data_IF_892553013056
#
_entry.id   IF_892553013056
#
_cell.length_a   1.000
_cell.length_b   1.000
_cell.length_c   1.000
_cell.angle_alpha   90.00
_cell.angle_beta   90.00
_cell.angle_gamma   90.00
#
_symmetry.space_group_name_H-M   'P 1'
#
loop_
_entity.id
_entity.type
_entity.pdbx_description
1 polymer ?
#
# COMPACT_ATOMS: atom_id res chain seq x y z
N UNK A 1 -34.30 -16.25 -7.61
CA UNK A 1 -33.40 -16.73 -7.88
C UNK A 1 -32.29 -16.39 -7.90
N UNK A 2 -31.24 -16.72 -6.84
CA UNK A 2 -30.27 -16.39 -6.51
C UNK A 2 -29.29 -17.37 -6.89
N UNK A 3 -28.01 -16.66 -7.54
CA UNK A 3 -27.04 -17.10 -7.94
C UNK A 3 -25.65 -17.91 -6.92
N UNK A 4 -25.97 -19.46 -6.76
CA UNK A 4 -24.79 -19.92 -6.08
C UNK A 4 -23.59 -19.64 -6.25
N UNK A 5 -22.93 -19.29 -5.31
CA UNK A 5 -21.08 -18.57 -5.56
C UNK A 5 -20.34 -17.98 -6.86
N UNK A 6 -20.79 -16.34 -6.80
CA UNK A 6 -20.47 -16.12 -7.97
C UNK A 6 -18.94 -15.27 -7.64
N UNK A 7 -18.42 -15.38 -8.63
CA UNK A 7 -16.75 -14.73 -8.87
C UNK A 7 -17.13 -13.32 -8.12
N UNK A 8 -15.95 -13.03 -7.36
CA UNK A 8 -15.64 -11.58 -6.96
C UNK A 8 -15.83 -10.45 -8.16
N UNK A 9 -15.08 -10.77 -9.51
CA UNK A 9 -15.31 -10.00 -10.31
C UNK A 9 -16.67 -10.01 -11.08
N UNK A 10 -17.93 -10.78 -11.36
CA UNK A 10 -18.82 -11.07 -11.77
C UNK A 10 -19.64 -9.87 -10.62
N UNK A 11 -19.62 -9.81 -9.54
CA UNK A 11 -20.68 -9.00 -8.83
C UNK A 11 -19.70 -7.25 -9.08
N UNK A 12 -18.63 -7.51 -8.93
CA UNK A 12 -17.73 -6.25 -9.52
C UNK A 12 -18.34 -5.83 -10.60
N UNK A 13 -18.53 -6.29 -11.80
CA UNK A 13 -19.11 -6.16 -13.29
C UNK A 13 -20.34 -5.81 -12.96
N UNK A 14 -21.06 -6.35 -12.54
CA UNK A 14 -22.77 -5.87 -11.81
C UNK A 14 -22.64 -4.58 -11.36
N UNK A 15 -21.82 -4.13 -10.28
CA UNK A 15 -21.63 -3.05 -9.71
C UNK A 15 -21.59 -1.93 -10.94
N UNK A 16 -20.75 -2.28 -11.70
CA UNK A 16 -19.80 -1.45 -12.63
C UNK A 16 -20.84 -0.98 -13.88
N UNK A 17 -22.09 -1.82 -14.48
CA UNK A 17 -23.16 -1.94 -14.93
C UNK A 17 -24.15 -1.03 -14.70
N UNK A 18 -24.28 -1.31 -13.08
CA UNK A 18 -25.62 -0.33 -12.20
C UNK A 18 -25.01 0.95 -12.20
N UNK A 19 -23.79 0.99 -11.73
CA UNK A 19 -23.39 2.80 -11.65
C UNK A 19 -23.15 3.44 -13.01
N UNK A 20 -22.95 2.70 -14.03
CA UNK A 20 -23.39 3.19 -15.57
C UNK A 20 -24.63 3.82 -15.79
N UNK A 21 -25.43 3.13 -15.37
CA UNK A 21 -27.01 3.42 -15.48
C UNK A 21 -27.11 4.48 -14.29
N UNK A 22 -26.84 4.64 -13.99
CA UNK A 22 -26.97 6.23 -12.98
C UNK A 22 -27.31 5.56 -11.20
N UNK A 23 -27.39 4.62 -11.02
CA UNK A 23 -28.04 3.94 -9.69
C UNK A 23 -27.10 4.70 -8.54
N UNK A 24 -27.64 4.82 -7.34
CA UNK A 24 -27.37 4.90 -6.17
C UNK A 24 -26.02 3.70 -5.58
N UNK A 25 -25.37 4.37 -4.94
CA UNK A 25 -24.66 2.86 -3.81
C UNK A 25 -25.25 2.39 -2.96
N UNK A 26 -26.83 2.92 -2.52
CA UNK A 26 -27.70 2.21 -1.74
C UNK A 26 -28.72 0.91 -2.71
N UNK A 27 -29.05 1.39 -3.74
CA UNK A 27 -29.62 0.80 -4.56
C UNK A 27 -28.60 -0.41 -5.28
N UNK A 28 -27.65 0.28 -5.97
CA UNK A 28 -26.69 -1.15 -6.09
C UNK A 28 -26.21 -2.24 -5.16
N UNK A 29 -26.44 -2.12 -3.60
CA UNK A 29 -26.57 -2.57 -2.61
C UNK A 29 -27.81 -3.44 -2.51
N UNK A 30 -28.76 -3.16 -2.49
CA UNK A 30 -29.77 -3.52 -2.44
C UNK A 30 -30.29 -4.73 -3.97
N UNK A 31 -29.79 -4.47 -5.03
CA UNK A 31 -29.57 -5.82 -6.11
C UNK A 31 -28.45 -6.54 -6.03
N UNK A 32 -27.18 -6.14 -5.21
CA UNK A 32 -26.66 -7.05 -5.50
C UNK A 32 -26.66 -7.89 -3.59
N UNK A 33 -27.38 -7.80 -3.18
CA UNK A 33 -28.02 -8.34 -2.29
C UNK A 33 -29.07 -9.50 -2.61
N UNK A 34 -30.21 -8.85 -3.46
CA UNK A 34 -31.28 -9.36 -4.10
C UNK A 34 -30.93 -10.96 -5.11
N UNK A 35 -29.75 -10.21 -6.01
CA UNK A 35 -29.14 -11.45 -6.58
C UNK A 35 -28.58 -12.06 -6.28
N UNK A 36 -27.67 -11.86 -5.03
CA UNK A 36 -26.57 -13.12 -5.29
C UNK A 36 -26.38 -13.43 -3.66
N UNK A 37 -27.39 -12.56 -2.72
CA UNK A 37 -27.55 -12.73 -0.99
C UNK A 37 -26.47 -12.31 -0.50
N UNK A 38 -26.65 -11.78 0.91
CA UNK A 38 -26.48 -11.32 1.90
C UNK A 38 -24.64 -12.07 1.96
N UNK A 39 -24.46 -13.16 1.60
CA UNK A 39 -23.15 -13.56 1.73
C UNK A 39 -21.97 -13.60 0.81
N UNK A 40 -22.63 -12.80 -0.40
CA UNK A 40 -21.76 -12.40 -1.43
C UNK A 40 -20.68 -11.27 -1.52
N UNK A 41 -20.79 -10.42 -1.54
CA UNK A 41 -20.79 -9.14 -1.06
C UNK A 41 -21.25 -8.44 0.61
N UNK A 42 -19.63 -7.76 1.18
CA UNK A 42 -20.48 -6.89 1.88
C UNK A 42 -20.31 -5.33 1.56
N UNK A 43 -21.48 -4.45 2.21
CA UNK A 43 -21.85 -3.55 2.24
C UNK A 43 -20.44 -2.65 2.20
N UNK A 44 -19.68 -2.51 2.87
CA UNK A 44 -18.48 -1.83 2.79
C UNK A 44 -17.71 -1.67 1.03
N UNK A 45 -17.67 -3.29 0.76
CA UNK A 45 -16.74 -3.45 -0.81
C UNK A 45 -17.18 -3.15 -1.44
N UNK A 46 -19.16 -3.37 -1.32
CA UNK A 46 -19.82 -2.48 -2.53
C UNK A 46 -19.85 -1.01 -2.94
N UNK A 47 -19.79 -0.42 -1.83
CA UNK A 47 -19.79 1.08 -1.81
C UNK A 47 -18.34 1.44 -2.21
N UNK A 48 -16.92 0.67 -1.63
CA UNK A 48 -15.82 0.93 -2.61
C UNK A 48 -16.04 1.10 -3.64
N UNK A 49 -16.39 -0.16 -4.53
CA UNK A 49 -16.39 -0.29 -5.53
C UNK A 49 -17.18 0.79 -6.65
N UNK A 50 -18.25 1.02 -5.96
CA UNK A 50 -19.33 1.87 -6.17
C UNK A 50 -18.11 3.66 -6.43
N UNK A 51 -17.87 4.32 -5.57
CA UNK A 51 -16.76 4.73 -5.56
C UNK A 51 -15.72 4.79 -6.77
N UNK A 52 -14.61 3.57 -7.09
CA UNK A 52 -13.83 3.31 -7.66
C UNK A 52 -14.43 3.65 -9.03
N UNK A 53 -15.45 2.90 -9.40
CA UNK A 53 -16.60 3.15 -10.70
C UNK A 53 -16.71 4.54 -11.16
N UNK A 54 -17.06 5.44 -9.77
CA UNK A 54 -17.55 6.44 -10.15
C UNK A 54 -16.35 7.72 -10.42
N UNK A 55 -15.04 7.03 -10.27
CA UNK A 55 -14.02 7.88 -10.34
C UNK A 55 -13.20 7.26 -11.50
N UNK A 56 -13.66 6.56 -12.50
CA UNK A 56 -13.11 6.09 -13.43
C UNK A 56 -12.83 4.81 -13.93
N UNK A 57 -12.24 4.33 -12.70
CA UNK A 57 -12.04 2.50 -12.93
C UNK A 57 -12.46 1.61 -13.79
N UNK A 58 -12.42 1.03 -14.50
CA UNK A 58 -12.72 0.44 -16.19
C UNK A 58 -12.81 -0.80 -15.60
N UNK A 59 -11.27 -1.45 -14.86
CA UNK A 59 -10.58 -2.83 -14.15
C UNK A 59 -11.77 -3.44 -13.20
N UNK A 60 -12.88 -4.64 -13.37
CA UNK A 60 -13.22 -5.32 -12.54
C UNK A 60 -12.43 -6.58 -11.38
N UNK A 61 -10.82 -6.37 -11.38
CA UNK A 61 -10.03 -7.08 -10.99
C UNK A 61 -9.11 -6.15 -9.71
N UNK A 62 -8.61 -6.83 -8.58
CA UNK A 62 -8.24 -5.70 -7.53
C UNK A 62 -6.71 -5.48 -8.73
N UNK A 63 -6.44 -4.18 -8.02
CA UNK A 63 -4.65 -4.06 -8.68
C UNK A 63 -4.17 -4.91 -8.28
N UNK A 64 -3.07 -5.18 -8.63
CA UNK A 64 -1.88 -5.51 -8.33
C UNK A 64 -0.98 -5.40 -7.25
N UNK A 65 -1.21 -6.29 -5.86
CA UNK A 65 -0.96 -5.34 -4.71
C UNK A 65 0.66 -4.78 -4.81
N UNK A 66 0.72 -3.84 -4.68
CA UNK A 66 2.02 -3.28 -4.14
C UNK A 66 2.55 -4.72 -2.82
N UNK A 67 3.52 -5.14 -3.09
CA UNK A 67 4.36 -6.09 -2.29
C UNK A 67 5.13 -5.23 -1.57
N UNK A 68 5.82 -6.25 -0.68
CA UNK A 68 7.05 -5.23 -0.48
C UNK A 68 8.21 -5.31 -1.28
N UNK A 69 8.92 -4.51 -1.71
CA UNK A 69 10.08 -4.41 -2.93
C UNK A 69 10.70 -5.73 -2.17
N UNK A 70 10.96 -6.40 -2.96
CA UNK A 70 12.12 -7.85 -2.66
C UNK A 70 13.69 -7.17 -3.24
N UNK A 71 13.63 -5.63 -3.77
CA UNK A 71 14.73 -4.96 -4.46
C UNK A 71 15.16 -3.96 -4.06
N UNK A 72 16.11 -3.56 -3.52
CA UNK A 72 16.52 -2.29 -2.72
C UNK A 72 16.14 -1.34 -4.54
N UNK A 73 15.82 -0.94 -4.77
CA UNK A 73 15.70 0.35 -5.50
C UNK A 73 16.31 1.84 -4.94
N UNK A 74 16.76 2.73 -5.78
CA UNK A 74 17.07 4.31 -5.45
C UNK A 74 15.74 5.05 -4.89
N UNK A 75 14.71 4.52 -5.46
CA UNK A 75 13.21 5.48 -4.46
C UNK A 75 13.07 4.70 -2.95
N UNK A 76 13.46 3.26 -2.70
CA UNK A 76 13.65 2.71 -1.17
C UNK A 76 14.74 2.86 -0.62
N UNK A 77 15.68 3.72 -1.33
CA UNK A 77 16.93 4.09 -0.37
C UNK A 77 16.86 5.70 -0.02
N UNK A 78 15.76 6.52 -1.30
CA UNK A 78 15.37 7.34 -0.61
C UNK A 78 14.51 7.45 0.43
N UNK A 79 13.18 6.65 0.34
CA UNK A 79 12.45 6.57 1.22
C UNK A 79 13.03 5.70 2.70
N UNK A 80 14.19 5.42 2.90
CA UNK A 80 14.88 4.69 3.77
C UNK A 80 15.40 5.76 4.25
N UNK A 81 16.22 6.51 3.58
CA UNK A 81 16.93 7.42 4.33
C UNK A 81 15.62 8.79 4.72
N UNK A 82 14.51 8.87 4.32
CA UNK A 82 13.62 9.57 4.84
C UNK A 82 13.00 9.10 6.19
N UNK A 83 12.62 8.04 6.14
CA UNK A 83 12.48 7.35 7.74
C UNK A 83 13.85 7.41 8.59
N UNK A 84 14.56 7.22 8.41
CA UNK A 84 16.02 7.35 9.18
C UNK A 84 15.71 8.90 9.80
N UNK A 85 15.76 9.79 8.92
CA UNK A 85 15.56 11.84 9.20
C UNK A 85 14.36 11.76 10.37
N UNK A 86 13.47 10.95 9.66
CA UNK A 86 12.12 11.36 10.19
C UNK A 86 12.56 10.95 12.63
N UNK A 87 12.38 9.73 12.36
CA UNK A 87 12.97 9.20 13.66
C UNK A 87 13.76 9.98 14.31
N UNK A 88 15.12 10.79 14.32
CA UNK A 88 16.35 11.69 14.15
C UNK A 88 16.00 13.17 14.42
N UNK A 89 14.65 13.28 13.93
CA UNK A 89 14.57 14.23 13.95
C UNK A 89 12.89 14.73 15.37
N UNK A 90 12.37 13.40 15.23
CA UNK A 90 11.65 13.70 16.46
C UNK A 90 12.18 14.69 17.72
N UNK A 91 11.73 15.14 18.52
CA UNK A 91 12.19 16.13 19.62
C UNK A 91 12.94 17.12 19.53
N UNK A 92 13.56 17.88 18.36
CA UNK A 92 14.54 18.51 17.91
C UNK A 92 14.00 19.83 17.38
N UNK A 93 13.89 21.19 17.78
CA UNK A 93 12.96 22.26 17.01
C UNK A 93 14.43 22.75 16.49
N UNK A 94 13.85 23.00 15.39
CA UNK A 94 14.83 24.13 14.49
C UNK A 94 14.11 25.68 14.22
N UNK A 95 14.51 26.99 14.47
CA UNK A 95 14.09 27.86 14.18
C UNK A 95 14.35 28.36 12.90
N UNK A 96 15.12 28.44 12.07
CA UNK A 96 15.61 28.42 10.70
C UNK A 96 15.82 27.72 9.85
N UNK A 97 15.47 27.60 8.76
CA UNK A 97 16.19 26.53 7.28
C UNK A 97 17.55 26.48 7.39
N UNK A 98 18.40 27.37 7.81
CA UNK A 98 20.13 27.52 8.22
C UNK A 98 20.32 26.40 9.10
N UNK A 99 19.94 26.63 10.33
CA UNK A 99 19.78 25.46 11.40
C UNK A 99 19.63 24.03 10.51
N UNK A 100 18.64 23.71 10.03
CA UNK A 100 18.25 22.37 9.58
C UNK A 100 19.70 22.16 8.47
N UNK A 101 19.98 22.73 7.42
CA UNK A 101 21.19 22.47 6.54
C UNK A 101 21.82 22.55 7.19
N UNK A 102 22.36 23.22 8.40
CA UNK A 102 23.70 22.86 8.84
C UNK A 102 24.22 21.66 9.34
N UNK A 103 22.88 21.05 10.29
CA UNK A 103 22.77 19.90 10.75
C UNK A 103 22.75 18.71 9.88
N UNK A 104 21.99 18.90 8.71
CA UNK A 104 21.70 17.63 7.98
C UNK A 104 23.13 17.64 7.09
N UNK A 105 24.28 18.27 7.13
CA UNK A 105 25.36 18.40 6.40
C UNK A 105 26.41 17.95 7.58
N UNK A 106 26.16 18.04 8.74
CA UNK A 106 26.91 17.65 9.98
C UNK A 106 26.98 15.61 10.27
N UNK A 107 25.51 15.14 9.59
CA UNK A 107 25.24 13.91 9.70
C UNK A 107 25.80 13.13 8.27
N UNK A 108 25.94 13.73 7.35
CA UNK A 108 26.26 12.57 6.35
C UNK A 108 26.76 12.02 6.11
N UNK A 109 28.33 12.14 7.12
CA UNK A 109 29.27 10.98 7.19
C UNK A 109 29.37 9.95 8.44
N UNK A 110 29.11 10.48 9.17
CA UNK A 110 28.43 9.18 10.63
C UNK A 110 27.31 8.30 9.96
N UNK A 111 26.41 8.75 9.42
CA UNK A 111 24.62 8.41 9.27
C UNK A 111 24.66 7.38 8.34
N UNK A 112 25.52 7.72 7.01
CA UNK A 112 25.53 6.54 6.47
C UNK A 112 26.22 5.15 6.89
N UNK A 113 27.77 5.36 7.44
CA UNK A 113 28.93 4.48 8.09
C UNK A 113 28.02 3.52 8.90
N UNK A 114 27.20 4.16 9.76
CA UNK A 114 27.13 3.18 10.94
C UNK A 114 26.03 2.61 10.56
N UNK A 115 24.94 3.07 9.56
CA UNK A 115 24.08 2.47 8.77
C UNK A 115 23.94 0.98 8.29
N UNK A 116 25.50 1.39 7.27
CA UNK A 116 26.14 0.21 6.34
C UNK A 116 26.72 -0.68 7.32
N UNK A 117 27.42 -0.30 8.76
CA UNK A 117 28.17 -1.15 9.31
C UNK A 117 27.14 -2.62 9.87
N UNK A 118 25.64 -1.61 10.33
CA UNK A 118 24.38 -2.64 10.57
C UNK A 118 24.03 -3.70 9.86
N UNK A 119 24.67 -3.29 8.77
CA UNK A 119 23.92 -4.11 7.18
C UNK A 119 25.05 -5.32 7.34
N UNK A 120 26.41 -5.26 7.27
CA UNK A 120 27.38 -6.26 7.30
C UNK A 120 27.11 -7.53 7.93
N UNK A 121 26.54 -7.66 9.05
CA UNK A 121 26.23 -8.69 9.52
C UNK A 121 24.83 -9.36 9.39
N UNK A 122 24.06 -8.67 8.67
CA UNK A 122 22.97 -9.40 7.47
C UNK A 122 23.43 -9.64 6.31
N UNK A 123 23.94 -8.88 5.88
CA UNK A 123 25.16 -9.77 4.18
C UNK A 123 26.08 -10.78 4.95
N UNK A 124 26.79 -10.78 5.81
CA UNK A 124 27.12 -12.08 5.61
C UNK A 124 26.30 -13.07 6.26
N UNK A 125 25.58 -13.30 7.09
CA UNK A 125 24.36 -14.27 7.49
C UNK A 125 23.31 -14.91 6.51
N UNK A 126 23.14 -13.85 5.28
CA UNK A 126 22.83 -14.25 4.04
C UNK A 126 23.89 -14.69 2.96
N UNK A 127 24.87 -14.40 3.09
CA UNK A 127 26.14 -15.58 2.15
C UNK A 127 26.31 -17.02 3.01
N UNK A 128 26.65 -17.00 4.23
CA UNK A 128 26.32 -18.06 5.26
C UNK A 128 25.38 -19.14 5.28
N UNK A 129 24.04 -18.69 4.96
CA UNK A 129 22.69 -19.22 5.01
C UNK A 129 22.65 -19.43 3.18
N UNK A 130 23.34 -19.43 1.85
CA UNK A 130 22.92 -19.27 0.61
C UNK A 130 21.97 -18.47 0.09
N UNK A 131 21.68 -17.58 0.86
CA UNK A 131 20.07 -16.58 0.23
C UNK A 131 19.05 -17.02 0.97
N UNK A 132 18.93 -17.74 2.48
CA UNK A 132 18.10 -18.49 3.29
C UNK A 132 17.74 -17.70 4.49
N UNK A 133 18.01 -16.34 4.35
CA UNK A 133 17.91 -15.56 5.28
C UNK A 133 16.54 -14.76 5.65
N UNK A 134 15.78 -14.84 6.70
CA UNK A 134 14.60 -13.78 6.56
C UNK A 134 14.39 -13.64 8.36
N UNK A 135 14.19 -12.27 8.26
CA UNK A 135 14.43 -11.25 9.60
C UNK A 135 12.97 -11.59 10.58
N UNK A 136 12.74 -12.17 11.06
CA UNK A 136 11.73 -12.16 12.37
C UNK A 136 11.37 -10.86 12.78
#
# INVERSE_FOLDING_TARGET
>A
MSIQSPAKCEIRGVIRYLIWKGKTSVEVYNEVKTAYGDKAMNRTSVFKWCREFKNGRTSVHDDQRSGRPSIVTDEIVEKTKMRSVKLHMGGKRFSTHEEVKKWTKGLAGNYFEEGIKELIPRFTTCIERNGDYVEK
#
